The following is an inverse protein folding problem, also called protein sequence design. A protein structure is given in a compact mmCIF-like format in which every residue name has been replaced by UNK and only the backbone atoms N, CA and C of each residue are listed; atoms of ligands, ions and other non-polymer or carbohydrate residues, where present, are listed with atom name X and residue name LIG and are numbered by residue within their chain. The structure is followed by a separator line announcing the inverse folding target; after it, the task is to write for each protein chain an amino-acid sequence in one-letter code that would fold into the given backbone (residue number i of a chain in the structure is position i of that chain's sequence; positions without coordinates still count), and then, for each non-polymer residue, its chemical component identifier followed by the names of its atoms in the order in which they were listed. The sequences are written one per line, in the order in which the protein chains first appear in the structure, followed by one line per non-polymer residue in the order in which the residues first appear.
data_IF_255350747619
#
_entry.id   IF_255350747619
#
_cell.length_a   1.000
_cell.length_b   1.000
_cell.length_c   1.000
_cell.angle_alpha   90.00
_cell.angle_beta   90.00
_cell.angle_gamma   90.00
#
_symmetry.space_group_name_H-M   'P 1'
#
loop_
_entity.id
_entity.type
_entity.pdbx_description
1 polymer ?
#
# COMPACT_ATOMS: atom_id res chain seq x y z
N UNK A 1 -18.87 -11.74 -13.56
CA UNK A 1 -18.37 -11.04 -12.08
C UNK A 1 -17.71 -9.62 -12.87
N UNK A 2 -17.75 -8.75 -11.92
CA UNK A 2 -16.74 -7.96 -11.76
C UNK A 2 -15.49 -7.70 -10.49
N UNK A 3 -14.67 -7.71 -10.51
CA UNK A 3 -13.77 -7.21 -10.09
C UNK A 3 -13.47 -5.48 -9.27
N UNK A 4 -12.53 -5.84 -8.32
CA UNK A 4 -12.50 -4.42 -8.23
C UNK A 4 -11.24 -4.97 -6.73
N UNK A 5 -10.15 -4.54 -7.55
CA UNK A 5 -8.83 -4.04 -6.26
C UNK A 5 -8.78 -3.33 -5.22
N UNK A 6 -10.01 -2.74 -4.69
CA UNK A 6 -9.73 -2.07 -3.27
C UNK A 6 -10.59 -3.16 -2.20
N UNK A 7 -10.29 -3.27 -1.12
CA UNK A 7 -11.60 -3.83 -0.28
C UNK A 7 -12.64 -2.63 0.39
N UNK A 8 -12.39 -1.28 0.33
CA UNK A 8 -13.00 -0.53 1.67
C UNK A 8 -13.27 -1.24 2.86
N UNK A 9 -13.04 -0.43 3.69
CA UNK A 9 -12.53 -1.05 5.16
C UNK A 9 -11.74 -1.81 5.66
N UNK A 10 -10.91 -2.82 4.80
CA UNK A 10 -9.40 -3.53 4.97
C UNK A 10 -9.84 -4.31 5.71
N UNK A 11 -9.08 -5.80 6.00
CA UNK A 11 -9.39 -6.80 6.80
C UNK A 11 -9.13 -6.65 8.55
N UNK A 12 -10.01 -7.46 9.03
CA UNK A 12 -9.80 -7.48 11.15
C UNK A 12 -8.27 -7.02 11.17
N UNK A 13 -7.37 -7.84 10.36
CA UNK A 13 -5.75 -8.05 10.81
C UNK A 13 -5.13 -6.73 10.22
N UNK A 14 -5.80 -6.36 8.96
CA UNK A 14 -4.95 -4.97 8.99
C UNK A 14 -5.66 -3.49 9.77
N UNK A 15 -6.99 -3.71 10.13
CA UNK A 15 -7.53 -2.84 11.05
C UNK A 15 -6.69 -3.28 12.63
N UNK A 16 -6.80 -3.94 13.27
CA UNK A 16 -5.36 -4.76 14.33
C UNK A 16 -4.54 -4.18 14.01
N UNK A 17 -3.71 -3.94 13.02
CA UNK A 17 -2.33 -3.57 12.75
C UNK A 17 -2.30 -2.05 12.65
N UNK A 18 -2.76 -1.15 11.69
CA UNK A 18 -3.33 -0.24 12.01
C UNK A 18 -3.58 0.52 13.54
N UNK A 19 -4.37 -0.07 14.28
CA UNK A 19 -4.75 0.24 15.42
C UNK A 19 -3.41 0.30 16.25
N UNK A 20 -2.66 -0.46 16.28
CA UNK A 20 -1.27 -0.99 16.86
C UNK A 20 -0.25 0.05 16.98
N UNK A 21 -0.21 0.80 15.21
CA UNK A 21 0.79 1.21 14.67
C UNK A 21 0.50 2.90 15.52
N UNK A 22 -0.57 3.41 15.54
CA UNK A 22 -1.56 4.51 15.70
C UNK A 22 -1.16 4.56 17.48
N UNK A 23 -1.29 3.35 18.57
CA UNK A 23 -1.18 3.68 19.37
C UNK A 23 0.00 3.92 19.92
N UNK A 24 1.61 3.82 18.95
CA UNK A 24 3.00 4.18 19.58
C UNK A 24 2.99 5.79 19.34
N UNK A 25 1.91 6.15 18.37
CA UNK A 25 2.05 7.64 18.74
C UNK A 25 2.30 8.68 20.04
N UNK A 26 2.44 9.86 20.24
CA UNK A 26 1.81 10.91 20.94
C UNK A 26 0.45 10.77 20.92
N UNK A 27 -0.77 11.24 21.86
CA UNK A 27 -1.66 12.05 22.38
C UNK A 27 -1.87 12.93 20.70
N UNK A 28 -1.45 14.03 20.23
CA UNK A 28 -1.42 15.13 19.28
C UNK A 28 -1.08 14.29 18.19
N UNK A 29 -0.50 13.50 17.87
CA UNK A 29 -0.06 12.70 16.73
C UNK A 29 -0.88 11.70 16.07
N UNK A 30 -1.84 10.61 17.20
CA UNK A 30 -2.65 9.91 17.43
C UNK A 30 -3.76 10.99 16.56
N UNK A 31 -3.99 11.88 17.33
CA UNK A 31 -5.34 12.84 17.12
C UNK A 31 -5.54 13.20 15.60
N UNK A 32 -4.53 13.24 15.19
CA UNK A 32 -4.18 13.94 13.50
C UNK A 32 -3.92 12.56 12.82
N UNK A 33 -3.70 11.42 12.82
CA UNK A 33 -3.86 10.58 12.29
C UNK A 33 -5.40 9.85 12.13
N UNK A 34 -5.72 10.04 13.19
CA UNK A 34 -7.37 9.31 13.24
C UNK A 34 -8.02 10.45 12.25
N UNK A 35 -7.82 11.68 12.04
CA UNK A 35 -8.51 12.55 11.33
C UNK A 35 -7.94 12.21 10.44
N UNK A 36 -6.70 12.18 9.89
CA UNK A 36 -6.24 11.98 8.26
C UNK A 36 -7.07 10.49 7.71
N UNK A 37 -6.76 9.32 8.65
CA UNK A 37 -7.66 8.29 8.54
C UNK A 37 -9.58 8.25 8.35
N UNK A 38 -9.87 9.19 9.07
CA UNK A 38 -11.23 9.52 8.71
C UNK A 38 -11.73 10.03 7.33
N UNK A 39 -10.58 11.27 7.31
CA UNK A 39 -10.57 12.03 5.54
C UNK A 39 -10.19 10.99 4.53
N UNK A 40 -9.58 9.91 4.79
CA UNK A 40 -9.22 8.70 3.67
C UNK A 40 -10.37 7.52 4.03
N UNK A 41 -10.96 7.45 5.02
CA UNK A 41 -12.08 6.50 4.52
C UNK A 41 -13.54 7.13 3.92
N UNK A 42 -13.87 8.33 4.20
CA UNK A 42 -14.71 9.24 3.73
C UNK A 42 -14.23 9.22 1.84
N UNK A 43 -13.20 9.21 1.34
CA UNK A 43 -12.83 9.61 0.23
C UNK A 43 -12.89 7.66 -0.50
N UNK A 44 -12.75 6.65 0.31
CA UNK A 44 -13.20 5.32 -0.15
C UNK A 44 -14.67 4.92 0.18
N UNK A 45 -15.35 5.67 1.47
CA UNK A 45 -16.53 5.24 0.97
C UNK A 45 -17.66 5.94 -0.84
N UNK A 46 -16.72 7.02 -1.21
CA UNK A 46 -16.76 7.92 -1.83
C UNK A 46 -17.11 6.84 -2.95
N UNK A 47 -15.22 6.20 -3.67
CA UNK A 47 -15.27 5.70 -4.65
C UNK A 47 -16.12 4.35 -4.57
N UNK A 48 -16.22 3.91 -3.49
CA UNK A 48 -17.32 2.61 -3.18
C UNK A 48 -18.79 2.87 -3.70
N UNK A 49 -19.60 3.73 -3.13
CA UNK A 49 -20.40 4.34 -3.55
C UNK A 49 -20.85 4.42 -5.25
N UNK A 50 -19.68 5.06 -5.64
CA UNK A 50 -19.55 5.27 -6.70
C UNK A 50 -19.20 4.23 -8.20
N UNK A 51 -18.67 3.13 -7.46
CA UNK A 51 -18.63 1.97 -8.20
C UNK A 51 -20.31 1.43 -8.31
N UNK A 52 -21.09 1.10 -7.03
CA UNK A 52 -21.97 0.56 -6.91
C UNK A 52 -23.05 1.37 -8.29
N UNK A 53 -23.03 2.15 -8.05
CA UNK A 53 -23.88 3.38 -8.70
C UNK A 53 -23.36 3.40 -10.37
N UNK A 54 -22.25 2.66 -10.86
CA UNK A 54 -22.27 2.74 -11.95
C UNK A 54 -22.41 1.58 -12.26
N UNK A 55 -22.40 0.28 -11.07
CA UNK A 55 -22.97 -1.09 -11.72
C UNK A 55 -24.48 -0.96 -11.97
N UNK A 56 -25.28 -0.34 -11.45
CA UNK A 56 -26.29 -0.65 -11.25
C UNK A 56 -27.07 0.54 -12.81
N UNK A 57 -26.23 1.59 -13.46
CA UNK A 57 -26.82 2.01 -14.29
C UNK A 57 -26.31 1.22 -15.56
N UNK A 58 -25.57 -0.03 -15.33
CA UNK A 58 -24.90 -0.75 -16.31
C UNK A 58 -25.97 -2.14 -15.84
N UNK A 59 -26.95 -2.46 -15.42
CA UNK A 59 -27.94 -3.51 -14.77
C UNK A 59 -26.85 -4.48 -14.61
N UNK A 60 -25.88 -4.26 -13.82
CA UNK A 60 -25.23 -5.34 -13.78
C UNK A 60 -25.23 -5.46 -12.20
N UNK A 61 -25.75 -6.70 -11.54
CA UNK A 61 -26.19 -7.18 -10.15
C UNK A 61 -25.19 -6.77 -8.83
N UNK A 62 -24.99 -6.34 -8.01
CA UNK A 62 -24.19 -6.25 -7.12
C UNK A 62 -23.61 -7.33 -6.31
N UNK A 63 -24.39 -8.25 -6.20
CA UNK A 63 -23.94 -9.88 -6.40
C UNK A 63 -22.46 -10.30 -6.92
N UNK A 64 -22.21 -9.33 -8.35
CA UNK A 64 -21.32 -9.96 -8.85
C UNK A 64 -20.52 -9.22 -8.50
N UNK A 65 -20.41 -7.68 -7.86
CA UNK A 65 -19.44 -7.01 -7.79
C UNK A 65 -18.41 -8.21 -6.43
N UNK A 66 -17.14 -7.77 -6.88
CA UNK A 66 -16.23 -8.96 -5.78
C UNK A 66 -15.04 -7.86 -6.00
N UNK A 67 -14.62 -7.71 -4.15
CA UNK A 67 -13.91 -6.26 -3.91
C UNK A 67 -12.64 -7.36 -3.56
N UNK A 68 -10.92 -7.12 -3.87
CA UNK A 68 -10.07 -7.36 -3.13
C UNK A 68 -8.97 -6.55 -3.05
N UNK A 69 -8.45 -6.87 -1.72
CA UNK A 69 -7.26 -6.11 -1.06
C UNK A 69 -6.30 -5.71 -2.43
N UNK A 70 -6.11 -4.25 -2.15
CA UNK A 70 -5.31 -3.70 -3.19
C UNK A 70 -3.69 -4.61 -3.11
N UNK A 71 -2.95 -4.19 -2.43
CA UNK A 71 -1.49 -5.08 -2.20
C UNK A 71 -1.63 -6.23 -2.89
N UNK A 72 -2.80 -7.04 -2.52
CA UNK A 72 -3.24 -8.63 -2.69
C UNK A 72 -2.77 -8.74 -4.05
N UNK A 73 -3.82 -7.56 -4.79
CA UNK A 73 -4.36 -7.35 -6.62
C UNK A 73 -2.63 -7.01 -7.02
N UNK A 74 -2.06 -6.37 -6.46
CA UNK A 74 -0.68 -6.05 -7.00
C UNK A 74 0.36 -6.84 -7.32
N UNK A 75 0.23 -7.70 -5.78
CA UNK A 75 1.13 -8.75 -5.79
C UNK A 75 0.29 -10.53 -6.60
N UNK A 76 -0.54 -10.37 -7.19
CA UNK A 76 -1.06 -11.49 -7.57
C UNK A 76 -0.98 -11.41 -9.44
N UNK A 77 -0.85 -9.71 -9.49
CA UNK A 77 -0.49 -8.98 -11.15
C UNK A 77 1.06 -9.27 -10.85
N UNK A 78 2.14 -9.38 -9.82
CA UNK A 78 3.27 -9.05 -10.33
C UNK A 78 3.58 -11.07 -10.76
N UNK A 79 3.12 -11.84 -9.68
CA UNK A 79 2.94 -12.98 -9.54
C UNK A 79 2.76 -13.57 -10.91
N UNK A 80 1.57 -13.95 -11.40
CA UNK A 80 0.67 -14.53 -12.03
C UNK A 80 1.11 -14.31 -13.73
N UNK A 81 1.51 -13.15 -13.81
CA UNK A 81 2.19 -12.38 -14.85
C UNK A 81 3.70 -11.96 -15.15
N UNK A 82 4.10 -12.16 -14.29
CA UNK A 82 5.52 -12.68 -14.00
C UNK A 82 6.48 -13.55 -15.20
N UNK A 83 7.53 -13.35 -15.95
CA UNK A 83 8.00 -14.69 -16.48
C UNK A 83 8.65 -15.43 -15.84
N UNK A 84 8.95 -14.94 -14.67
CA UNK A 84 9.53 -15.98 -13.71
C UNK A 84 8.05 -16.65 -13.19
N UNK A 85 7.26 -16.31 -12.85
CA UNK A 85 5.85 -16.70 -12.15
C UNK A 85 5.33 -18.62 -11.91
N UNK A 86 4.94 -18.75 -12.63
CA UNK A 86 4.27 -20.21 -12.06
C UNK A 86 5.26 -21.33 -12.37
N UNK A 87 6.57 -20.92 -12.96
CA UNK A 87 7.73 -22.09 -12.71
C UNK A 87 8.27 -21.93 -11.52
N UNK A 88 8.72 -20.37 -11.09
CA UNK A 88 9.07 -20.56 -9.44
C UNK A 88 8.56 -21.27 -8.43
N UNK A 89 9.54 -22.03 -7.42
CA UNK A 89 9.23 -22.35 -6.77
C UNK A 89 8.70 -20.96 -5.60
N UNK A 90 8.47 -21.16 -4.44
CA UNK A 90 7.98 -20.41 -3.43
C UNK A 90 8.46 -19.14 -3.71
N UNK A 91 8.19 -17.89 -3.18
CA UNK A 91 8.45 -16.31 -3.83
C UNK A 91 7.93 -15.69 -2.94
N UNK A 92 8.83 -14.78 -2.96
CA UNK A 92 8.28 -13.10 -1.78
C UNK A 92 8.25 -12.00 -2.69
N UNK A 93 6.70 -11.94 -2.91
CA UNK A 93 6.41 -10.30 -3.85
C UNK A 93 6.22 -9.32 -2.56
N UNK A 94 6.87 -8.05 -2.87
CA UNK A 94 6.76 -6.96 -1.99
C UNK A 94 6.23 -5.85 -2.54
N UNK A 95 5.15 -5.73 -2.42
CA UNK A 95 3.81 -4.32 -2.79
C UNK A 95 4.74 -2.85 -2.04
N UNK A 96 4.73 -1.96 -2.89
CA UNK A 96 4.58 -0.42 -2.09
C UNK A 96 4.10 0.38 -3.05
N UNK A 97 3.33 1.02 -2.68
CA UNK A 97 2.71 2.46 -3.24
C UNK A 97 2.14 3.48 -2.19
N UNK A 98 1.28 4.37 -2.44
CA UNK A 98 0.54 5.52 -1.32
C UNK A 98 0.27 4.72 -0.40
N UNK A 99 -1.12 4.37 -1.06
CA UNK A 99 -2.11 3.79 0.23
C UNK A 99 -3.17 2.22 -0.40
N UNK A 100 -3.36 1.20 0.25
CA UNK A 100 -4.28 0.99 0.41
C UNK A 100 -5.23 -0.50 1.62
N UNK A 101 -6.06 0.03 1.48
CA UNK A 101 -6.87 -0.91 3.00
C UNK A 101 -5.78 -0.43 3.85
N UNK A 102 -6.15 0.49 4.47
CA UNK A 102 -4.80 0.69 5.74
C UNK A 102 -3.14 0.51 5.65
N UNK A 103 -2.60 -0.20 4.28
CA UNK A 103 -1.56 -0.20 4.16
C UNK A 103 -1.19 0.63 3.07
N UNK A 104 0.46 0.79 3.27
CA UNK A 104 1.15 1.79 1.80
C UNK A 104 1.75 0.24 1.32
N UNK A 105 1.67 -0.85 1.88
CA UNK A 105 3.01 -1.89 1.14
C UNK A 105 2.56 -3.25 1.99
N UNK A 106 3.19 -4.46 1.79
CA UNK A 106 2.85 -6.43 2.02
C UNK A 106 4.01 -6.40 0.99
N UNK A 107 4.28 -7.25 2.26
CA UNK A 107 5.43 -9.15 2.03
C UNK A 107 4.35 -9.95 1.83
N UNK A 108 4.31 -10.98 0.77
CA UNK A 108 3.57 -11.27 0.42
C UNK A 108 4.23 -12.67 -0.15
N UNK A 109 4.00 -14.06 0.82
CA UNK A 109 4.65 -15.40 0.39
C UNK A 109 3.61 -15.96 -1.09
N UNK A 110 4.49 -16.41 -2.17
CA UNK A 110 3.38 -17.07 -2.97
C UNK A 110 4.05 -18.65 -3.01
N UNK A 111 3.31 -19.41 -2.66
CA UNK A 111 3.59 -21.13 -2.58
C UNK A 111 2.43 -21.32 -3.62
N UNK A 112 3.72 -21.96 -4.97
CA UNK A 112 3.05 -22.31 -5.97
C UNK A 112 1.95 -23.64 -5.63
N UNK A 113 0.83 -23.95 -6.48
CA UNK A 113 0.36 -24.73 -5.86
C UNK A 113 0.45 -26.28 -6.41
N UNK A 114 0.49 -27.37 -5.88
CA UNK A 114 1.23 -28.88 -6.27
C UNK A 114 0.55 -29.20 -7.48
N UNK A 115 1.55 -29.48 -7.85
CA UNK A 115 1.12 -30.32 -9.32
C UNK A 115 0.62 -31.61 -9.18
N UNK A 116 -0.57 -31.23 -10.56
CA UNK A 116 -1.63 -32.64 -10.05
C UNK A 116 -0.71 -33.96 -10.70
N UNK A 117 -0.59 -34.64 -9.02
CA UNK A 117 0.09 -36.02 -9.13
C UNK A 117 0.55 -36.70 -8.02
N UNK A 118 0.76 -35.57 -6.96
CA UNK A 118 0.98 -35.69 -5.76
C UNK A 118 0.09 -36.26 -4.80
N UNK A 119 -0.57 -37.55 -4.41
CA UNK A 119 -1.71 -37.78 -3.90
C UNK A 119 -2.02 -37.37 -2.16
N UNK A 120 -1.57 -36.10 -2.17
CA UNK A 120 -2.43 -35.74 -0.84
C UNK A 120 -3.77 -34.77 -0.37
N UNK A 121 -4.40 -34.81 -0.22
CA UNK A 121 -5.48 -33.99 -0.08
C UNK A 121 -4.96 -33.13 1.63
N UNK A 122 -4.00 -32.52 1.12
CA UNK A 122 -3.50 -31.27 1.92
C UNK A 122 -3.90 -29.80 1.38
N UNK A 123 -4.92 -29.39 2.57
CA UNK A 123 -5.66 -27.92 2.45
C UNK A 123 -4.92 -27.40 1.63
N UNK A 124 -5.67 -27.03 0.46
CA UNK A 124 -4.78 -25.59 -0.35
C UNK A 124 -4.47 -24.37 0.43
N UNK A 125 -2.82 -24.39 0.40
CA UNK A 125 -2.25 -23.56 0.95
C UNK A 125 -2.97 -22.05 0.23
N UNK A 126 -3.50 -21.07 0.70
CA UNK A 126 -3.35 -19.64 0.03
C UNK A 126 -2.05 -19.40 -0.58
N UNK A 127 -2.56 -19.47 -1.82
CA UNK A 127 -1.28 -19.07 -2.71
C UNK A 127 -0.76 -18.31 -3.04
N UNK A 128 -1.24 -16.89 -1.97
CA UNK A 128 -0.53 -15.95 -1.72
C UNK A 128 -1.22 -15.57 -0.24
N UNK A 129 0.02 -15.85 0.58
CA UNK A 129 -0.08 -15.00 1.94
C UNK A 129 0.45 -13.95 2.20
N UNK A 130 -0.37 -12.75 2.82
CA UNK A 130 0.15 -11.79 3.62
C UNK A 130 1.15 -12.28 4.80
N UNK A 131 2.37 -11.89 4.86
CA UNK A 131 3.48 -12.52 5.77
C UNK A 131 3.73 -11.01 6.88
N UNK A 132 3.34 -9.82 5.84
CA UNK A 132 4.15 -8.51 6.75
C UNK A 132 2.87 -7.24 6.00
N UNK A 133 2.62 -6.20 6.60
CA UNK A 133 2.14 -5.23 5.69
C UNK A 133 2.95 -3.97 6.63
N UNK A 134 3.00 -2.76 5.65
CA UNK A 134 3.44 -1.12 6.44
C UNK A 134 2.32 -0.59 6.03
N UNK A 135 2.10 0.19 7.04
CA UNK A 135 1.30 1.05 7.60
C UNK A 135 0.92 2.51 6.48
N UNK A 136 -0.19 2.78 5.97
CA UNK A 136 -0.59 3.68 5.31
C UNK A 136 0.27 5.19 5.45
N UNK A 137 0.43 4.85 7.11
CA UNK A 137 1.30 6.81 8.07
C UNK A 137 2.61 6.18 7.43
N UNK A 138 3.04 5.12 7.34
CA UNK A 138 4.68 4.75 7.04
C UNK A 138 5.03 4.68 5.52
N UNK A 139 3.97 5.57 4.88
CA UNK A 139 4.25 5.48 3.25
C UNK A 139 5.45 5.98 2.37
N UNK A 140 6.11 5.18 1.85
CA UNK A 140 7.15 6.00 0.89
C UNK A 140 6.78 6.70 -0.41
N UNK A 141 5.42 6.03 -0.76
CA UNK A 141 4.86 6.45 -1.76
C UNK A 141 4.23 7.84 -1.77
N UNK A 142 3.44 7.86 -0.07
CA UNK A 142 2.97 9.22 -0.25
C UNK A 142 4.35 10.36 0.44
N UNK A 143 5.36 9.78 1.19
CA UNK A 143 6.72 10.91 1.28
C UNK A 143 6.96 11.27 -0.11
N UNK A 144 7.16 10.53 -1.11
CA UNK A 144 7.75 10.91 -2.66
C UNK A 144 6.48 11.85 -2.64
N UNK A 145 5.10 11.83 -2.93
CA UNK A 145 3.99 12.73 -3.01
C UNK A 145 4.55 13.92 -2.35
N UNK A 146 4.59 13.97 -0.96
CA UNK A 146 5.43 15.45 -0.75
C UNK A 146 6.70 15.78 -1.58
N UNK A 147 7.42 15.41 -1.42
CA UNK A 147 8.81 15.55 -1.66
C UNK A 147 8.43 16.81 -3.26
N UNK A 148 7.43 15.46 -4.40
CA UNK A 148 6.98 15.92 -5.30
C UNK A 148 6.40 17.50 -4.90
N UNK A 149 5.44 17.65 -4.02
CA UNK A 149 4.52 18.73 -3.86
C UNK A 149 5.89 20.07 -3.06
N UNK A 150 6.63 19.62 -2.56
CA UNK A 150 7.87 20.64 -2.07
C UNK A 150 8.68 21.81 -3.16
N UNK A 151 8.77 20.95 -4.23
CA UNK A 151 9.57 20.61 -5.45
C UNK A 151 8.89 21.66 -6.28
N UNK A 152 7.36 21.66 -6.17
CA UNK A 152 6.60 22.58 -6.47
C UNK A 152 5.90 22.22 -7.88
N UNK A 153 6.25 20.11 -8.01
CA UNK A 153 5.30 19.59 -8.63
C UNK A 153 4.19 19.01 -8.20
N UNK A 154 3.21 18.79 -9.07
CA UNK A 154 2.07 17.99 -8.42
C UNK A 154 1.87 17.11 -7.93
N UNK A 155 1.27 16.87 -6.74
CA UNK A 155 1.29 15.45 -6.19
C UNK A 155 0.39 14.05 -7.08
N UNK A 156 0.89 13.48 -7.33
CA UNK A 156 -0.45 11.78 -7.74
C UNK A 156 -0.01 12.10 -9.22
N UNK A 157 0.80 12.57 -9.70
CA UNK A 157 0.95 13.07 -10.88
C UNK A 157 2.51 13.49 -11.53
N UNK A 158 2.84 13.66 -10.88
CA UNK A 158 4.54 14.30 -11.59
C UNK A 158 5.46 13.77 -10.84
N UNK A 159 5.64 12.52 -10.07
CA UNK A 159 6.52 11.77 -9.32
C UNK A 159 7.21 11.47 -10.09
N UNK A 160 6.88 10.86 -11.41
CA UNK A 160 8.03 10.56 -12.36
C UNK A 160 8.93 11.13 -13.15
N UNK A 161 8.22 12.80 -12.78
CA UNK A 161 9.45 13.90 -13.47
C UNK A 161 10.57 14.10 -12.72
N UNK A 162 10.40 13.81 -10.90
CA UNK A 162 11.32 13.96 -9.70
C UNK A 162 12.09 12.49 -10.14
N UNK A 163 11.74 11.21 -10.49
CA UNK A 163 12.46 10.09 -10.82
C UNK A 163 13.16 10.36 -11.52
N UNK A 164 12.94 11.26 -12.75
CA UNK A 164 13.83 11.19 -14.34
C UNK A 164 15.12 12.71 -13.50
N UNK A 165 14.54 13.96 -12.50
CA UNK A 165 15.29 14.38 -12.14
C UNK A 165 16.69 13.85 -11.25
N UNK A 166 16.27 12.94 -10.31
CA UNK A 166 16.41 12.12 -9.65
C UNK A 166 18.06 11.16 -10.14
N UNK A 167 17.75 11.18 -11.29
CA UNK A 167 19.10 10.27 -12.00
C UNK A 167 20.07 11.54 -12.68
N UNK A 168 20.03 12.86 -12.39
CA UNK A 168 20.89 13.77 -12.36
C UNK A 168 21.27 14.21 -11.30
N UNK A 169 20.96 13.77 -9.89
CA UNK A 169 20.98 14.72 -9.07
C UNK A 169 22.22 14.10 -7.78
N UNK A 170 22.15 15.04 -7.24
CA UNK A 170 23.28 14.49 -6.36
C UNK A 170 23.29 14.68 -4.69
N UNK A 171 22.61 13.29 -4.22
CA UNK A 171 22.23 13.00 -3.05
C UNK A 171 22.94 13.55 -1.78
N UNK A 172 24.21 14.06 -1.62
CA UNK A 172 25.00 14.83 -0.57
C UNK A 172 24.27 16.51 -0.61
N UNK A 173 23.97 16.59 -1.81
CA UNK A 173 23.66 18.36 -2.16
C UNK A 173 22.20 18.41 -1.33
N UNK A 174 21.71 17.38 -1.99
CA UNK A 174 19.86 17.61 -1.90
C UNK A 174 19.78 16.71 -0.41
N UNK A 175 20.37 15.74 0.12
CA UNK A 175 19.82 15.52 1.95
C UNK A 175 19.76 16.53 2.84
N UNK A 176 20.49 17.46 2.51
CA UNK A 176 20.13 18.40 4.01
C UNK A 176 18.96 19.60 3.35
N UNK A 177 18.61 19.81 2.08
CA UNK A 177 17.15 20.78 1.70
C UNK A 177 16.05 19.53 2.13
N UNK A 178 16.27 18.33 2.02
CA UNK A 178 15.35 17.15 2.32
C UNK A 178 15.15 17.23 3.92
N UNK A 179 15.59 17.15 4.41
CA UNK A 179 16.09 16.77 5.92
C UNK A 179 15.49 18.44 6.56
N UNK A 180 15.63 19.60 5.83
CA UNK A 180 15.34 20.92 6.54
C UNK A 180 13.43 20.97 5.87
N UNK A 181 13.26 20.47 4.81
CA UNK A 181 11.66 20.59 4.32
C UNK A 181 10.82 19.45 4.97
N UNK A 182 11.25 18.39 5.72
CA UNK A 182 11.03 17.52 6.16
C UNK A 182 10.74 17.58 7.91
N UNK A 183 11.39 18.84 8.64
CA UNK A 183 11.57 19.26 9.35
C UNK A 183 12.66 17.63 10.47
N UNK A 184 13.51 17.20 9.90
CA UNK A 184 13.88 15.83 10.19
C UNK A 184 15.36 16.48 11.40
N UNK A 185 15.20 16.10 12.61
CA UNK A 185 16.08 16.79 13.79
C UNK A 185 16.70 15.31 14.17
N UNK A 186 17.85 15.29 14.23
CA UNK A 186 18.28 14.34 14.79
C UNK A 186 18.91 14.32 16.02
N UNK A 187 18.00 13.54 16.73
CA UNK A 187 18.73 13.48 18.19
C UNK A 187 19.76 13.22 18.36
N UNK A 188 20.86 14.05 18.49
CA UNK A 188 22.25 13.40 18.66
C UNK A 188 22.89 12.69 19.80
N UNK A 189 22.16 12.54 20.53
CA UNK A 189 21.94 11.51 22.12
C UNK A 189 21.69 10.28 21.91
N UNK A 190 20.37 10.08 20.92
CA UNK A 190 20.43 8.79 20.63
C UNK A 190 20.11 8.48 19.58
N UNK A 191 20.85 9.14 18.05
CA UNK A 191 20.98 8.54 16.88
C UNK A 191 19.67 8.56 15.94
N UNK A 192 18.44 8.80 16.81
CA UNK A 192 17.29 8.39 16.47
C UNK A 192 16.44 10.09 15.76
N UNK A 193 16.02 9.96 14.55
CA UNK A 193 15.58 11.34 13.35
C UNK A 193 13.80 11.61 14.56
N UNK A 194 13.76 12.85 15.05
CA UNK A 194 12.65 13.17 15.58
C UNK A 194 12.03 14.41 14.47
N UNK A 195 10.39 14.05 14.35
CA UNK A 195 9.87 14.79 13.55
C UNK A 195 8.90 16.10 14.24
#
# INVERSE_FOLDING_TARGET
VVAHGWQFGASSTEVRRFAARVAEESTAARAHMLAVAAAFEEVDQNIEARVRSGLDQLGIPQSRLRMYDHHLCHAAAAVYFSPFGLQAQECCCVTWDGRGDFSSGKVVLFTPPPTAGTGGRSQSPKELQVIDSTSMFDSVGLLWAFVTAVLGFKPFRHEGKLTGLAAHGEAARTLPIFEQAMGLVQDLQTGRWQI
#
